data_IF_599792421531
#
_entry.id   IF_599792421531
#
_cell.length_a   1.000
_cell.length_b   1.000
_cell.length_c   1.000
_cell.angle_alpha   90.00
_cell.angle_beta   90.00
_cell.angle_gamma   90.00
#
_symmetry.space_group_name_H-M   'P 1'
#
loop_
_entity.id
_entity.type
_entity.pdbx_description
1 polymer ?
#
# COMPACT_ATOMS: atom_id res chain seq x y z
N UNK A 1 1.68 -16.65 -3.41
CA UNK A 1 3.01 -16.54 -4.08
C UNK A 1 2.94 -15.03 -3.76
N UNK A 2 4.17 -14.37 -3.81
CA UNK A 2 4.52 -13.39 -3.55
C UNK A 2 5.22 -12.62 -4.73
N UNK A 3 4.44 -11.43 -5.45
CA UNK A 3 5.30 -10.97 -6.72
C UNK A 3 5.63 -9.97 -6.33
N UNK A 4 7.23 -9.62 -7.08
CA UNK A 4 7.71 -8.37 -6.60
C UNK A 4 7.21 -7.37 -8.81
N UNK A 5 7.33 -6.13 -8.07
CA UNK A 5 7.34 -5.18 -8.82
C UNK A 5 8.15 -4.42 -8.83
N UNK A 6 9.15 -4.64 -10.10
CA UNK A 6 10.49 -3.99 -10.48
C UNK A 6 10.51 -3.03 -11.77
N UNK A 7 9.60 -2.82 -12.46
CA UNK A 7 8.92 -2.08 -13.41
C UNK A 7 8.18 -1.97 -13.46
N UNK A 8 8.31 -0.37 -14.31
CA UNK A 8 6.52 0.26 -14.22
C UNK A 8 5.24 -1.12 -15.54
N UNK A 9 5.87 -1.91 -16.05
CA UNK A 9 5.00 -2.98 -16.22
C UNK A 9 4.97 -4.21 -15.31
N UNK A 10 5.46 -3.97 -14.82
CA UNK A 10 4.75 -4.86 -13.41
C UNK A 10 3.66 -4.39 -12.48
N UNK A 11 4.05 -2.91 -12.32
CA UNK A 11 2.94 -1.99 -11.80
C UNK A 11 1.52 -1.62 -12.72
N UNK A 12 1.63 -1.74 -14.08
CA UNK A 12 0.79 -1.94 -15.32
C UNK A 12 0.21 -3.15 -14.69
N UNK A 13 0.99 -4.22 -14.71
CA UNK A 13 -0.22 -5.37 -14.46
C UNK A 13 -0.46 -5.87 -13.65
N UNK A 14 -0.36 -4.90 -12.53
CA UNK A 14 -0.87 -5.29 -11.10
C UNK A 14 -2.43 -4.36 -11.42
N UNK A 15 -2.14 -3.13 -12.05
CA UNK A 15 -3.32 -2.14 -11.94
C UNK A 15 -4.07 -2.76 -12.99
N UNK A 16 -4.32 -3.42 -13.96
CA UNK A 16 -4.99 -4.03 -14.98
C UNK A 16 -5.53 -5.22 -14.05
N UNK A 17 -4.76 -5.92 -13.21
CA UNK A 17 -5.11 -7.25 -12.61
C UNK A 17 -6.05 -6.72 -10.94
N UNK A 18 -6.09 -5.81 -10.99
CA UNK A 18 -6.66 -5.31 -9.53
C UNK A 18 -8.13 -4.38 -9.89
N UNK A 19 -8.16 -3.80 -11.26
CA UNK A 19 -9.51 -3.64 -11.96
C UNK A 19 -8.67 -1.65 -11.29
N UNK A 20 -7.45 -1.17 -11.25
CA UNK A 20 -7.06 0.13 -11.05
C UNK A 20 -7.09 0.41 -9.35
N UNK A 21 -7.45 -0.49 -8.69
CA UNK A 21 -8.11 -0.28 -7.34
C UNK A 21 -9.27 0.39 -7.07
N UNK A 22 -9.73 0.60 -8.35
CA UNK A 22 -11.34 1.32 -8.46
C UNK A 22 -12.40 0.38 -7.73
N UNK A 23 -13.89 1.33 -7.18
CA UNK A 23 -14.47 0.59 -6.07
C UNK A 23 -13.27 -0.36 -5.03
N UNK A 24 -12.49 0.10 -4.39
CA UNK A 24 -11.50 -0.39 -3.60
C UNK A 24 -11.41 0.15 -2.14
N UNK A 25 -10.86 -0.40 -1.17
CA UNK A 25 -10.42 0.11 -0.20
C UNK A 25 -9.28 -0.24 0.61
N UNK A 26 -8.69 0.81 0.86
CA UNK A 26 -7.71 0.18 2.04
C UNK A 26 -8.10 -0.29 3.37
N UNK A 27 -8.23 -1.46 3.38
CA UNK A 27 -9.03 -2.30 4.42
C UNK A 27 -8.04 -2.42 5.85
N UNK A 28 -6.54 -2.38 5.72
CA UNK A 28 -6.07 -2.79 6.95
C UNK A 28 -4.50 -2.23 6.29
N UNK A 29 -3.76 -1.97 7.40
CA UNK A 29 -2.58 -1.33 7.17
C UNK A 29 -1.67 -2.23 8.80
N UNK A 30 -0.26 -2.37 8.79
CA UNK A 30 0.56 -3.02 9.55
C UNK A 30 2.10 -2.36 9.40
N UNK A 31 2.55 -1.62 10.15
CA UNK A 31 3.99 -1.12 9.87
C UNK A 31 5.11 -1.62 10.60
N UNK A 32 6.07 -1.99 10.26
CA UNK A 32 6.96 -2.65 11.45
C UNK A 32 8.85 -2.08 11.16
N UNK A 33 8.74 -1.35 11.92
CA UNK A 33 10.06 -0.09 11.66
C UNK A 33 11.24 -1.12 11.85
N UNK A 34 11.23 -2.37 12.56
CA UNK A 34 12.53 -3.03 12.76
C UNK A 34 12.74 -2.69 14.29
N UNK A 35 12.51 -1.61 15.07
CA UNK A 35 13.00 -0.97 16.05
C UNK A 35 12.06 -2.00 17.48
N UNK A 36 12.86 -2.00 18.42
CA UNK A 36 12.39 -2.37 19.50
C UNK A 36 12.88 -1.46 21.46
N UNK A 37 12.30 -2.26 22.12
CA UNK A 37 12.77 -2.25 23.52
C UNK A 37 12.42 -3.42 23.72
N UNK A 38 14.01 -4.18 24.31
CA UNK A 38 13.98 -5.73 24.79
C UNK A 38 13.72 -5.58 26.24
N UNK A 39 13.86 -6.53 26.73
CA UNK A 39 12.95 -6.79 28.27
C UNK A 39 14.19 -6.42 29.51
N UNK A 40 15.61 -6.09 29.06
CA UNK A 40 16.08 -5.48 29.90
C UNK A 40 15.85 -3.93 29.57
N UNK A 41 14.65 -3.71 29.17
CA UNK A 41 14.49 -1.68 28.78
C UNK A 41 15.90 -1.39 28.15
N UNK A 42 16.43 -1.87 27.26
CA UNK A 42 17.41 -1.21 26.54
C UNK A 42 16.69 -1.33 24.63
N UNK A 43 17.31 0.00 24.25
CA UNK A 43 16.63 0.26 23.02
C UNK A 43 17.18 0.01 21.84
N UNK A 44 16.87 -0.97 20.87
CA UNK A 44 16.90 -0.72 19.44
C UNK A 44 16.82 0.11 18.42
N UNK A 45 17.45 1.24 18.69
CA UNK A 45 16.82 2.56 17.60
C UNK A 45 17.38 2.66 16.26
N UNK A 46 17.10 1.26 15.72
CA UNK A 46 17.36 1.57 14.13
C UNK A 46 16.18 0.95 13.76
N UNK A 47 15.73 1.59 12.62
CA UNK A 47 14.87 1.38 11.67
C UNK A 47 14.84 0.44 10.63
N UNK A 48 15.53 -1.12 11.14
CA UNK A 48 15.88 -1.98 10.19
C UNK A 48 15.05 -2.64 9.22
N UNK A 49 13.97 -2.48 9.56
CA UNK A 49 12.95 -3.74 8.88
C UNK A 49 12.28 -2.56 7.22
N UNK A 50 11.39 -1.60 7.94
CA UNK A 50 10.05 -0.06 7.49
C UNK A 50 9.48 -0.98 6.87
N UNK A 51 8.88 -2.24 6.37
CA UNK A 51 8.24 -2.55 6.42
C UNK A 51 6.61 -2.57 6.43
N UNK A 52 5.88 -1.72 5.36
CA UNK A 52 4.64 -1.71 5.61
C UNK A 52 3.53 -2.06 4.55
N UNK A 53 2.77 -3.28 5.33
CA UNK A 53 1.78 -4.34 5.05
C UNK A 53 0.41 -3.74 4.48
N UNK A 54 -0.21 -3.88 3.60
CA UNK A 54 -1.31 -3.13 2.98
C UNK A 54 -2.00 -4.03 2.41
N UNK A 55 -3.53 -4.00 3.18
CA UNK A 55 -4.39 -5.14 2.83
C UNK A 55 -5.72 -3.99 1.58
N UNK A 56 -5.64 -3.97 0.16
CA UNK A 56 -6.65 -3.45 -0.37
C UNK A 56 -7.92 -4.73 -0.73
N UNK A 57 -8.76 -4.44 -0.45
CA UNK A 57 -9.92 -5.19 -1.44
C UNK A 57 -10.83 -4.49 -2.37
N UNK A 58 -11.52 -4.90 -3.37
CA UNK A 58 -12.58 -3.93 -3.74
C UNK A 58 -13.86 -5.07 -4.47
N UNK A 59 -14.99 -4.42 -4.94
CA UNK A 59 -15.98 -5.01 -5.31
C UNK A 59 -16.27 -5.93 -6.65
N UNK A 60 -15.11 -6.77 -7.23
CA UNK A 60 -14.57 -7.45 -8.23
C UNK A 60 -14.11 -8.80 -7.69
N UNK A 61 -13.93 -9.67 -8.49
CA UNK A 61 -14.05 -10.77 -8.50
C UNK A 61 -12.46 -10.92 -9.45
N UNK A 62 -11.47 -11.95 -8.88
CA UNK A 62 -10.29 -12.78 -9.45
C UNK A 62 -8.98 -11.27 -9.41
N UNK A 63 -8.75 -11.30 -8.52
CA UNK A 63 -8.97 -11.33 -6.89
C UNK A 63 -10.08 -10.16 -7.08
N UNK A 64 -10.25 -10.56 -5.08
CA UNK A 64 -11.41 -9.39 -4.51
C UNK A 64 -10.58 -8.88 -3.62
N UNK A 65 -9.60 -9.51 -2.73
CA UNK A 65 -8.42 -8.49 -1.82
C UNK A 65 -6.26 -9.19 -2.51
N UNK A 66 -6.16 -8.23 -2.15
CA UNK A 66 -4.30 -8.48 -2.27
C UNK A 66 -3.83 -8.05 -1.05
N UNK A 67 -2.51 -8.63 -0.58
CA UNK A 67 -1.78 -7.71 0.22
C UNK A 67 -0.78 -7.54 -0.66
N UNK A 68 -0.21 -6.26 0.21
CA UNK A 68 1.14 -5.46 -0.83
C UNK A 68 1.74 -5.18 0.23
N UNK A 69 2.78 -4.81 0.15
CA UNK A 69 4.01 -4.83 1.42
C UNK A 69 4.85 -4.18 0.17
N UNK A 70 5.05 -2.81 1.00
CA UNK A 70 6.10 -1.74 0.67
C UNK A 70 6.80 -1.88 1.81
N UNK A 71 8.66 -2.20 0.77
CA UNK A 71 9.67 -2.20 1.41
C UNK A 71 10.67 -1.32 1.36
N UNK A 72 11.39 -1.09 2.84
CA UNK A 72 12.10 0.02 3.07
C UNK A 72 11.37 1.38 2.79
N UNK A 73 10.06 1.52 3.14
CA UNK A 73 9.21 2.34 3.21
C UNK A 73 10.32 3.77 3.59
N UNK A 74 9.66 5.04 3.02
CA UNK A 74 10.83 6.45 2.75
C UNK A 74 9.78 7.20 3.20
N UNK A 75 8.45 7.17 3.11
CA UNK A 75 7.14 7.95 3.44
C UNK A 75 6.49 7.94 3.15
N UNK A 76 4.88 7.96 3.84
CA UNK A 76 3.37 7.57 3.79
C UNK A 76 2.68 8.90 4.04
N UNK A 77 1.47 9.60 3.46
CA UNK A 77 0.66 10.07 4.09
C UNK A 77 -0.37 9.24 4.03
N UNK A 78 -1.58 9.48 4.80
CA UNK A 78 -2.65 8.88 5.32
C UNK A 78 -3.42 10.14 5.33
N UNK A 79 -4.60 9.86 4.39
CA UNK A 79 -6.04 11.34 4.51
C UNK A 79 -6.94 10.63 4.39
N UNK A 80 -7.39 10.04 5.50
CA UNK A 80 -8.68 9.09 5.40
C UNK A 80 -9.67 10.21 5.51
N UNK A 81 -10.87 9.59 4.65
CA UNK A 81 -12.02 10.35 4.30
C UNK A 81 -12.91 10.26 5.68
N UNK A 82 -13.46 11.32 6.32
CA UNK A 82 -14.61 11.44 7.47
C UNK A 82 -15.78 10.50 6.97
N UNK A 83 -16.79 10.56 8.12
CA UNK A 83 -17.63 9.67 7.41
C UNK A 83 -18.64 10.50 6.82
N UNK A 84 -19.00 11.96 6.54
CA UNK A 84 -19.26 12.25 5.51
C UNK A 84 -19.66 11.86 4.22
N UNK A 85 -18.28 11.41 4.10
CA UNK A 85 -17.82 11.31 2.84
C UNK A 85 -17.34 9.79 2.43
N UNK A 86 -17.52 8.58 1.17
CA UNK A 86 -17.18 7.14 1.18
C UNK A 86 -15.54 7.86 1.30
N UNK A 87 -15.51 6.57 1.50
CA UNK A 87 -13.60 6.39 1.43
C UNK A 87 -13.32 5.33 0.26
N UNK A 88 -14.30 5.58 -0.70
CA UNK A 88 -13.72 4.68 -1.68
C UNK A 88 -12.76 4.94 -2.95
N UNK A 89 -11.85 4.15 -3.25
CA UNK A 89 -10.93 4.42 -4.30
C UNK A 89 -11.52 4.41 -5.18
N UNK A 90 -11.25 5.42 -5.86
CA UNK A 90 -12.37 5.91 -7.56
C UNK A 90 -10.85 5.21 -8.32
N UNK A 91 -9.65 5.36 -7.90
CA UNK A 91 -8.41 4.83 -8.78
C UNK A 91 -7.39 5.19 -8.48
N UNK A 92 -6.03 4.38 -8.82
CA UNK A 92 -4.73 4.38 -8.31
C UNK A 92 -4.38 4.70 -9.18
N UNK A 93 -2.60 5.45 -8.88
CA UNK A 93 -1.58 5.41 -9.53
C UNK A 93 -0.16 4.24 -8.85
N UNK A 94 0.23 3.49 -9.57
CA UNK A 94 1.60 3.14 -9.47
C UNK A 94 2.71 3.61 -10.33
N UNK A 95 3.69 4.17 -9.62
CA UNK A 95 5.04 4.95 -10.31
C UNK A 95 6.26 4.06 -10.20
N UNK A 96 7.01 3.24 -11.20
CA UNK A 96 8.41 2.81 -10.68
C UNK A 96 9.62 3.64 -11.43
N UNK A 97 10.31 3.91 -10.55
CA UNK A 97 11.61 5.14 -11.23
C UNK A 97 12.80 3.89 -10.35
N UNK A 98 13.76 4.74 -10.58
CA UNK A 98 15.31 4.70 -9.86
C UNK A 98 14.75 4.74 -8.47
N UNK A 99 14.06 5.65 -7.95
CA UNK A 99 14.26 6.09 -6.50
C UNK A 99 13.28 4.89 -5.80
N UNK A 100 12.57 4.20 -6.25
CA UNK A 100 11.92 3.09 -6.35
C UNK A 100 10.09 3.33 -6.60
N UNK A 101 9.23 3.00 -5.74
CA UNK A 101 8.05 2.60 -6.01
C UNK A 101 6.84 3.54 -4.85
N UNK A 102 5.76 4.12 -5.60
CA UNK A 102 4.95 5.12 -5.39
C UNK A 102 3.60 4.36 -5.74
N UNK A 103 2.68 4.96 -4.82
CA UNK A 103 1.22 4.11 -4.94
C UNK A 103 0.50 5.53 -4.74
N UNK A 104 -0.26 6.19 -4.88
CA UNK A 104 -1.17 7.67 -4.95
C UNK A 104 -2.85 6.38 -4.92
N UNK A 105 -3.53 7.03 -4.08
CA UNK A 105 -5.08 6.92 -4.42
C UNK A 105 -5.66 8.27 -4.66
N UNK A 106 -5.32 8.20 -6.57
CA UNK A 106 -5.41 9.18 -7.38
C UNK A 106 -5.92 8.78 -8.61
N UNK A 107 -7.25 8.65 -9.41
CA UNK A 107 -7.16 8.34 -10.81
C UNK A 107 -6.80 9.01 -12.06
N UNK A 108 -6.95 10.90 -11.46
CA UNK A 108 -5.99 11.76 -12.28
C UNK A 108 -4.89 11.75 -12.02
N UNK A 109 -3.93 10.95 -11.87
CA UNK A 109 -2.56 11.20 -11.70
C UNK A 109 -2.06 10.36 -12.37
N UNK A 110 -0.90 10.47 -13.21
CA UNK A 110 0.04 9.40 -14.13
C UNK A 110 1.18 9.25 -13.33
N UNK A 111 1.94 7.80 -14.04
CA UNK A 111 3.11 7.96 -13.62
C UNK A 111 3.98 9.04 -13.88
N UNK A 112 3.96 9.84 -14.85
CA UNK A 112 5.11 10.46 -15.32
C UNK A 112 5.08 11.96 -14.36
N UNK A 113 3.88 12.40 -13.93
CA UNK A 113 3.19 13.31 -12.95
C UNK A 113 3.26 13.14 -11.59
N UNK A 114 3.46 11.65 -11.22
CA UNK A 114 2.75 11.66 -9.65
C UNK A 114 3.77 12.23 -8.63
N UNK A 115 4.95 12.62 -9.02
CA UNK A 115 6.09 13.29 -7.74
C UNK A 115 5.30 14.45 -7.38
N UNK A 116 4.52 15.22 -8.48
CA UNK A 116 4.02 16.67 -8.44
C UNK A 116 2.97 16.20 -7.68
N UNK A 117 1.71 15.13 -7.78
CA UNK A 117 0.84 15.00 -7.34
C UNK A 117 0.69 14.57 -5.72
N UNK A 118 1.91 14.12 -5.03
CA UNK A 118 2.31 14.15 -3.46
C UNK A 118 1.41 15.47 -2.76
N UNK A 119 0.48 15.23 -2.37
CA UNK A 119 -0.08 16.31 -1.76
C UNK A 119 -0.56 16.07 -0.45
N UNK A 120 -1.20 17.06 0.65
CA UNK A 120 -1.51 16.23 1.94
C UNK A 120 -2.93 15.56 1.49
N UNK A 121 -3.97 16.29 1.17
CA UNK A 121 -5.25 15.75 0.58
C UNK A 121 -5.29 14.43 0.17
N UNK A 122 -4.09 13.94 -0.18
CA UNK A 122 -4.09 12.54 -1.19
C UNK A 122 -3.82 11.04 0.04
N UNK A 123 -4.00 9.77 0.07
CA UNK A 123 -3.50 9.13 0.27
C UNK A 123 -2.05 8.37 -0.17
N UNK A 124 -1.08 8.51 0.21
CA UNK A 124 0.45 7.64 -0.94
C UNK A 124 1.24 7.27 0.09
N UNK A 125 2.13 6.39 -0.69
CA UNK A 125 3.25 5.37 -0.43
C UNK A 125 4.17 5.42 -1.07
N UNK A 126 4.92 6.00 -0.50
CA UNK A 126 6.68 6.01 -1.44
C UNK A 126 7.36 4.84 -0.38
N UNK A 127 8.08 4.04 -1.31
CA UNK A 127 9.21 2.93 -0.79
C UNK A 127 9.83 2.62 -1.55
N UNK A 128 11.10 1.52 -1.26
CA UNK A 128 12.25 1.35 -2.39
C UNK A 128 11.73 0.38 -2.87
N UNK A 129 10.80 -0.50 -1.98
CA UNK A 129 10.64 -1.97 -2.86
C UNK A 129 9.31 -2.63 -2.94
N UNK A 130 8.38 -3.28 -3.92
CA UNK A 130 7.17 -3.45 -3.60
C UNK A 130 6.77 -4.51 -3.98
N UNK A 131 5.94 -5.15 -3.05
CA UNK A 131 5.88 -6.74 -3.48
C UNK A 131 4.19 -7.40 -3.14
N UNK A 132 2.97 -8.03 -4.14
CA UNK A 132 1.83 -8.29 -3.82
C UNK A 132 2.17 -9.74 -4.18
N UNK A 133 0.57 -10.18 -3.25
CA UNK A 133 -0.13 -11.31 -3.27
C UNK A 133 -1.74 -11.50 -3.48
N UNK A 134 -2.38 -12.00 -4.14
CA UNK A 134 -3.87 -12.68 -3.48
C UNK A 134 -3.68 -13.06 -2.46
N UNK A 135 -4.95 -12.36 -1.53
CA UNK A 135 -4.95 -12.48 -0.14
C UNK A 135 -6.92 -12.81 -0.41
N UNK A 136 -7.26 -13.16 -0.98
CA UNK A 136 -8.96 -13.60 -0.76
C UNK A 136 -9.23 -14.35 0.04
N UNK A 137 -8.61 -14.83 1.23
CA UNK A 137 -8.57 -15.04 2.37
C UNK A 137 -9.13 -14.30 3.38
N UNK A 138 -8.65 -12.60 2.39
CA UNK A 138 -8.69 -11.38 3.73
C UNK A 138 -9.80 -10.68 3.53
N UNK A 139 -10.94 -11.48 2.67
CA UNK A 139 -12.29 -10.74 2.14
C UNK A 139 -12.80 -10.50 3.31
N UNK A 140 -13.89 -9.48 3.76
CA UNK A 140 -14.80 -9.25 4.56
C UNK A 140 -14.63 -8.00 5.78
N UNK A 141 -15.33 -8.63 6.67
CA UNK A 141 -15.26 -7.55 8.27
C UNK A 141 -14.12 -7.33 8.89
N UNK A 142 -13.70 -9.09 9.09
CA UNK A 142 -12.78 -9.45 10.54
C UNK A 142 -11.52 -8.46 9.96
N UNK A 143 -10.44 -8.25 11.18
CA UNK A 143 -9.51 -7.68 11.34
C UNK A 143 -8.16 -9.03 11.14
N UNK A 144 -7.48 -8.93 10.47
CA UNK A 144 -6.69 -9.50 9.80
C UNK A 144 -4.86 -9.58 10.49
N UNK A 145 -5.17 -8.13 10.88
CA UNK A 145 -3.68 -8.24 11.55
C UNK A 145 -3.72 -8.24 12.83
N UNK A 146 -4.45 -8.92 13.42
CA UNK A 146 -4.23 -9.60 14.52
C UNK A 146 -2.86 -10.38 15.45
N UNK A 147 -2.49 -9.53 16.41
CA UNK A 147 -1.00 -9.52 16.76
C UNK A 147 -0.65 -11.28 17.59
N UNK A 148 0.35 -11.97 16.87
CA UNK A 148 1.85 -11.27 18.15
C UNK A 148 3.02 -10.75 17.78
#
# INVERSE_FOLDING_TARGET
>A
MWNKVKSQKDADALMELFGGFHDGCIKEMKYISGEYVNEELSMYPFNSLRDLYVIFQHQYRNPSAIEVVFSRLIRMNLAPQDEQFNGIILGACIAVNEDGVIWVDDDWVKAENIGEALNEGNTWIKAGEMKWRVADEYIGSEEVYINR
#
